data_IF_826371842582
#
_entry.id   IF_826371842582
#
_cell.length_a   1.000
_cell.length_b   1.000
_cell.length_c   1.000
_cell.angle_alpha   90.00
_cell.angle_beta   90.00
_cell.angle_gamma   90.00
#
_symmetry.space_group_name_H-M   'P 1'
#
loop_
_entity.id
_entity.type
_entity.pdbx_description
1 polymer ?
#
# COMPACT_ATOMS: atom_id res chain seq x y z
N UNK A 1 5.58 6.35 -12.39
CA UNK A 1 6.22 5.32 -12.10
C UNK A 1 6.16 4.95 -11.21
N UNK A 2 7.26 6.49 -10.53
CA UNK A 2 7.71 6.34 -9.44
C UNK A 2 7.05 6.76 -8.52
N UNK A 3 5.91 7.27 -8.88
CA UNK A 3 4.93 7.54 -7.60
C UNK A 3 3.83 6.57 -7.42
N UNK A 4 3.55 5.41 -8.16
CA UNK A 4 3.07 4.53 -8.52
C UNK A 4 3.85 3.68 -7.24
N UNK A 5 5.02 3.11 -7.61
CA UNK A 5 6.22 2.15 -6.71
C UNK A 5 6.11 2.85 -5.36
N UNK A 6 5.71 4.10 -5.45
CA UNK A 6 6.02 5.11 -3.42
C UNK A 6 4.64 4.59 -3.17
N UNK A 7 3.39 4.90 -3.95
CA UNK A 7 2.20 4.78 -3.21
C UNK A 7 2.14 2.95 -2.49
N UNK A 8 2.64 2.55 -3.62
CA UNK A 8 2.60 0.80 -3.48
C UNK A 8 3.64 0.47 -1.82
N UNK A 9 4.52 1.35 -1.84
CA UNK A 9 5.49 1.08 -0.58
C UNK A 9 4.69 1.44 0.44
N UNK A 10 3.92 2.80 0.71
CA UNK A 10 3.16 2.49 1.73
C UNK A 10 2.20 1.33 2.31
N UNK A 11 0.84 1.11 0.81
CA UNK A 11 0.57 0.09 1.15
C UNK A 11 1.02 -1.06 1.70
N UNK A 12 1.76 -1.34 1.10
CA UNK A 12 2.57 -2.85 1.12
C UNK A 12 3.36 -2.61 2.05
N UNK A 13 4.17 -3.83 2.84
CA UNK A 13 5.08 -4.03 4.09
C UNK A 13 6.45 -3.80 2.99
N UNK A 14 6.65 -3.82 2.31
CA UNK A 14 7.76 -3.20 1.34
C UNK A 14 8.89 -1.99 1.05
N UNK A 15 9.57 -2.27 0.63
CA UNK A 15 10.84 -0.94 1.02
C UNK A 15 11.47 -1.19 -0.77
N UNK A 16 11.74 -0.13 -1.72
CA UNK A 16 12.33 -0.29 -3.18
C UNK A 16 13.68 -0.13 -3.14
N UNK A 17 14.04 -0.98 -3.28
CA UNK A 17 15.92 -0.81 -3.58
C UNK A 17 16.64 -0.67 -4.77
N UNK A 18 15.85 -0.82 -5.30
CA UNK A 18 16.29 -0.66 -7.28
C UNK A 18 15.09 -0.31 -8.16
N UNK A 19 15.00 0.14 -9.05
CA UNK A 19 14.21 0.04 -10.54
C UNK A 19 15.09 0.35 -11.27
N UNK A 20 14.40 -0.19 -12.66
CA UNK A 20 15.33 0.23 -14.10
C UNK A 20 13.91 0.02 -15.19
N UNK A 21 14.06 1.18 -15.89
CA UNK A 21 12.62 1.10 -17.07
C UNK A 21 13.53 1.26 -18.06
N UNK A 22 12.87 0.87 -18.91
CA UNK A 22 13.40 0.39 -20.45
C UNK A 22 12.12 0.82 -21.15
N UNK A 23 12.00 1.10 -22.51
CA UNK A 23 11.04 1.04 -24.00
C UNK A 23 10.01 -0.07 -24.05
N UNK A 24 10.60 -0.99 -23.07
CA UNK A 24 9.47 -2.29 -23.75
C UNK A 24 9.38 -3.19 -22.06
N UNK A 25 9.48 -2.97 -20.62
CA UNK A 25 9.22 -3.23 -19.67
C UNK A 25 9.90 -2.52 -18.55
N UNK A 26 10.17 -3.39 -16.99
CA UNK A 26 10.31 -2.35 -16.07
C UNK A 26 11.01 -3.72 -14.92
N UNK A 27 11.91 -3.39 -14.56
CA UNK A 27 12.64 -4.03 -13.37
C UNK A 27 12.68 -3.52 -12.14
N UNK A 28 11.95 -4.52 -11.10
CA UNK A 28 11.81 -3.68 -9.57
C UNK A 28 12.10 -4.57 -8.92
N UNK A 29 13.63 -3.99 -7.62
CA UNK A 29 13.51 -4.89 -6.69
C UNK A 29 13.33 -4.33 -5.55
N UNK A 30 12.39 -5.42 -4.68
CA UNK A 30 12.09 -5.23 -3.92
C UNK A 30 12.24 -5.76 -2.26
N UNK A 31 12.71 -5.00 -1.16
CA UNK A 31 12.44 -5.58 -0.13
C UNK A 31 11.27 -5.83 1.11
N UNK A 32 10.83 -6.90 1.34
CA UNK A 32 9.79 -7.57 2.11
C UNK A 32 10.26 -7.18 3.22
N UNK A 33 9.36 -6.13 3.92
CA UNK A 33 9.95 -6.07 5.29
C UNK A 33 8.44 -6.59 6.63
N UNK A 34 8.94 -8.16 6.84
CA UNK A 34 8.27 -8.79 7.37
C UNK A 34 7.82 -8.12 8.82
N UNK A 35 8.44 -7.78 9.25
CA UNK A 35 8.80 -7.17 10.89
C UNK A 35 7.34 -6.23 10.79
N UNK A 36 7.67 -5.02 9.99
CA UNK A 36 6.28 -3.81 9.16
C UNK A 36 5.06 -5.08 9.49
N UNK A 37 5.10 -6.08 8.71
CA UNK A 37 3.96 -6.20 8.32
C UNK A 37 3.28 -7.15 9.57
N UNK A 38 3.96 -7.33 10.29
CA UNK A 38 3.68 -8.14 11.46
C UNK A 38 3.05 -7.33 12.40
N UNK A 39 3.49 -6.28 12.57
CA UNK A 39 2.64 -5.15 13.66
C UNK A 39 1.62 -4.68 13.00
N UNK A 40 0.82 -4.96 11.55
CA UNK A 40 -0.12 -4.58 11.17
C UNK A 40 -1.33 -4.78 11.92
N UNK A 41 -2.02 -3.95 12.24
CA UNK A 41 -3.78 -4.50 12.99
C UNK A 41 -4.25 -4.93 12.10
N UNK A 42 -5.02 -5.61 12.18
CA UNK A 42 -6.70 -6.13 11.74
C UNK A 42 -6.83 -4.50 10.70
N UNK A 43 -7.73 -3.44 11.35
CA UNK A 43 -7.84 -2.58 11.38
C UNK A 43 -7.24 -1.69 9.79
N UNK A 44 -5.35 -1.99 10.16
CA UNK A 44 -4.76 -1.00 9.71
C UNK A 44 -4.28 -1.58 8.36
N UNK A 45 -4.60 -2.90 8.19
CA UNK A 45 -4.48 -3.52 7.07
C UNK A 45 -5.54 -3.21 6.10
N UNK A 46 -6.66 -3.31 6.40
CA UNK A 46 -8.42 -2.69 6.11
C UNK A 46 -7.54 -1.36 5.58
N UNK A 47 -7.43 -0.66 6.21
CA UNK A 47 -7.80 1.03 5.87
C UNK A 47 -6.33 1.25 4.78
N UNK A 48 -5.03 0.73 5.00
CA UNK A 48 -4.23 0.61 3.66
C UNK A 48 -4.96 -0.46 2.08
N UNK A 49 -5.21 -1.27 2.35
CA UNK A 49 -6.18 -1.85 1.41
C UNK A 49 -7.03 -0.92 0.74
N UNK A 50 -7.90 -0.40 1.55
CA UNK A 50 -8.59 0.97 1.29
C UNK A 50 -7.97 1.86 -0.09
N UNK A 51 -6.80 2.27 0.77
CA UNK A 51 -6.28 2.97 -0.48
C UNK A 51 -6.00 2.82 -1.65
N UNK A 52 -5.93 1.58 -2.12
CA UNK A 52 -6.03 1.29 -3.68
C UNK A 52 -7.59 0.74 -3.97
N UNK A 53 -7.91 -0.12 -3.19
CA UNK A 53 -9.63 -0.71 -3.76
C UNK A 53 -10.73 0.21 -2.87
N UNK A 54 -11.88 -0.13 -3.25
CA UNK A 54 -13.10 -0.01 -2.84
C UNK A 54 -13.59 -0.66 -1.72
N UNK A 55 -12.70 -1.88 -1.60
CA UNK A 55 -13.14 -2.99 -0.41
C UNK A 55 -14.56 -3.75 -0.74
N UNK A 56 -14.75 -4.44 0.55
CA UNK A 56 -16.53 -5.12 0.24
C UNK A 56 -16.94 -4.54 1.31
N UNK A 57 -18.64 -4.79 1.60
CA UNK A 57 -19.32 -4.17 3.00
C UNK A 57 -19.35 -4.76 3.70
N UNK A 58 -18.50 -5.21 4.37
CA UNK A 58 -17.59 -6.33 5.21
C UNK A 58 -16.53 -5.23 5.40
N UNK A 59 -15.77 -4.64 4.59
CA UNK A 59 -14.49 -3.65 5.13
C UNK A 59 -14.95 -2.61 4.94
N UNK A 60 -15.76 -2.20 4.46
CA UNK A 60 -16.35 -0.47 4.57
C UNK A 60 -16.19 -0.09 5.81
N UNK A 61 -16.95 -0.60 6.95
CA UNK A 61 -17.23 -0.11 8.27
C UNK A 61 -16.01 -0.15 9.33
N UNK A 62 -15.06 -0.56 8.69
CA UNK A 62 -13.71 -0.35 9.49
C UNK A 62 -13.06 0.89 8.91
N UNK A 63 -13.42 1.13 7.81
CA UNK A 63 -12.91 2.21 6.46
C UNK A 63 -13.97 3.54 6.94
N UNK A 64 -13.89 4.24 8.02
CA UNK A 64 -14.22 5.32 8.18
C UNK A 64 -13.14 6.42 7.81
N UNK A 65 -12.87 6.97 6.53
CA UNK A 65 -12.37 8.48 6.33
C UNK A 65 -12.89 9.23 7.63
N UNK A 66 -11.63 9.83 8.35
CA UNK A 66 -12.41 10.91 9.32
C UNK A 66 -12.28 12.10 8.33
N UNK A 67 -13.58 12.55 8.65
CA UNK A 67 -14.32 13.74 7.67
C UNK A 67 -13.41 14.43 7.67
N UNK A 68 -13.10 15.38 7.00
CA UNK A 68 -12.00 16.78 6.68
C UNK A 68 -12.68 17.35 8.01
N UNK A 69 -11.82 17.55 8.60
CA UNK A 69 -12.27 18.91 9.28
C UNK A 69 -12.28 20.41 8.95
N UNK A 70 -13.32 20.70 8.07
CA UNK A 70 -13.39 22.14 7.68
C UNK A 70 -15.26 22.29 7.09
#
# INVERSE_FOLDING_TARGET
MEDRIHTLSEVFAIDVCAYAVMSNHTHVVLLVTKDKADEFTTEAVIQRWHKLYKGTLLTQPAYHPRAPQY
#
